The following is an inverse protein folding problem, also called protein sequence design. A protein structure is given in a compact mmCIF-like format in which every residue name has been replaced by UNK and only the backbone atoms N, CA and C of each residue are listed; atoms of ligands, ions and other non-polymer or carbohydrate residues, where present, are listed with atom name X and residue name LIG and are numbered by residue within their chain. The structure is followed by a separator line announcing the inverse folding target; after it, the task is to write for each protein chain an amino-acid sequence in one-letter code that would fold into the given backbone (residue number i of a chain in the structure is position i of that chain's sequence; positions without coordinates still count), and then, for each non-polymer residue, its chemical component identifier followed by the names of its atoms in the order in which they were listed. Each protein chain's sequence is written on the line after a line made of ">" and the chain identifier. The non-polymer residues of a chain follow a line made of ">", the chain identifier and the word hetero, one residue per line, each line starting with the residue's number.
data_IF_328728866434
#
_entry.id   IF_328728866434
#
_cell.length_a   1.000
_cell.length_b   1.000
_cell.length_c   1.000
_cell.angle_alpha   90.00
_cell.angle_beta   90.00
_cell.angle_gamma   90.00
#
_symmetry.space_group_name_H-M   'P 1'
#
loop_
_entity.id
_entity.type
_entity.pdbx_description
1 polymer ?
#
# COMPACT_ATOMS: atom_id res chain seq x y z
N UNK A 1 -24.64 27.14 -2.54
CA UNK A 1 -25.32 26.11 -3.32
C UNK A 1 -24.43 24.74 -3.31
N UNK A 2 -24.24 24.24 -2.29
CA UNK A 2 -24.04 22.89 -2.11
C UNK A 2 -23.93 22.03 -3.38
N UNK A 3 -22.43 21.68 -4.18
CA UNK A 3 -22.66 20.33 -5.11
C UNK A 3 -22.04 19.38 -4.28
N UNK A 4 -23.32 18.24 -4.25
CA UNK A 4 -23.64 17.19 -3.90
C UNK A 4 -22.71 16.40 -5.10
N UNK A 5 -21.58 15.15 -4.00
CA UNK A 5 -20.62 14.46 -5.08
C UNK A 5 -21.89 13.57 -5.40
N UNK A 6 -21.41 13.14 -6.91
CA UNK A 6 -22.36 12.12 -7.75
C UNK A 6 -21.68 11.01 -7.08
N UNK A 7 -22.00 10.20 -6.51
CA UNK A 7 -21.63 8.55 -5.80
C UNK A 7 -22.07 7.54 -6.83
N UNK A 8 -21.21 7.10 -8.05
CA UNK A 8 -21.68 6.41 -8.98
C UNK A 8 -21.04 4.79 -8.09
N UNK A 9 -21.93 4.23 -8.26
CA UNK A 9 -21.80 3.02 -7.47
C UNK A 9 -21.77 1.96 -9.12
N UNK A 10 -20.77 1.42 -9.09
CA UNK A 10 -20.18 0.55 -10.42
C UNK A 10 -20.35 -0.73 -9.99
N UNK A 11 -20.58 -1.74 -10.20
CA UNK A 11 -20.42 -2.68 -9.26
C UNK A 11 -19.83 -3.07 -10.95
N UNK A 12 -18.19 -3.80 -10.81
CA UNK A 12 -17.30 -4.14 -11.60
C UNK A 12 -16.73 -2.94 -11.86
N UNK A 13 -15.40 -2.11 -11.39
CA UNK A 13 -14.20 -2.35 -11.02
C UNK A 13 -13.72 -1.43 -11.80
N UNK A 14 -13.66 -0.10 -12.29
CA UNK A 14 -12.75 0.54 -12.88
C UNK A 14 -13.15 2.22 -12.26
N UNK A 15 -12.96 2.70 -11.31
CA UNK A 15 -12.87 4.38 -11.10
C UNK A 15 -11.46 4.80 -11.62
N UNK A 16 -11.59 5.27 -12.77
CA UNK A 16 -10.86 6.32 -13.38
C UNK A 16 -11.38 7.90 -13.54
N UNK A 17 -11.14 8.26 -12.58
CA UNK A 17 -11.30 9.84 -11.82
C UNK A 17 -10.34 10.71 -12.91
N UNK A 18 -10.74 11.35 -13.92
CA UNK A 18 -9.92 11.83 -14.65
C UNK A 18 -10.96 13.46 -14.60
N UNK A 19 -10.55 14.40 -13.62
CA UNK A 19 -11.02 15.54 -13.48
C UNK A 19 -9.84 16.38 -13.23
N UNK A 20 -9.52 16.87 -14.88
CA UNK A 20 -8.35 18.01 -14.51
C UNK A 20 -8.70 19.14 -13.65
N UNK A 21 -8.27 19.74 -12.40
CA UNK A 21 -8.37 20.70 -11.38
C UNK A 21 -7.25 20.62 -10.67
N UNK A 22 -6.63 21.64 -9.90
CA UNK A 22 -5.82 21.74 -9.10
C UNK A 22 -6.49 20.63 -8.40
N UNK A 23 -5.29 19.46 -8.50
CA UNK A 23 -4.86 18.14 -7.40
C UNK A 23 -5.10 18.81 -5.78
N UNK A 24 -5.88 18.51 -4.75
CA UNK A 24 -5.52 18.94 -3.30
C UNK A 24 -5.31 16.95 -3.54
N UNK A 25 -4.49 16.68 -2.21
CA UNK A 25 -4.36 15.37 -1.83
C UNK A 25 -5.88 15.22 -1.42
N UNK A 26 -5.51 13.43 -2.04
CA UNK A 26 -7.01 12.72 -2.16
C UNK A 26 -6.74 11.46 -1.05
N UNK A 27 -8.52 11.69 -0.46
CA UNK A 27 -8.30 10.10 -0.32
C UNK A 27 -9.18 9.25 -0.30
N UNK A 28 -8.69 8.13 -1.19
CA UNK A 28 -9.20 7.26 -1.86
C UNK A 28 -9.86 6.18 -1.55
N UNK A 29 -11.15 6.37 -1.24
CA UNK A 29 -11.20 3.68 -0.76
C UNK A 29 -11.76 3.73 -1.63
N UNK A 30 -11.39 2.26 -1.88
CA UNK A 30 -11.71 1.25 -2.61
C UNK A 30 -12.38 0.27 -1.87
N UNK A 31 -13.25 -0.77 -2.43
CA UNK A 31 -14.60 -1.83 -1.97
C UNK A 31 -13.77 -2.85 -1.45
N UNK A 32 -14.48 -3.83 -1.30
CA UNK A 32 -14.45 -5.64 -1.05
C UNK A 32 -14.47 -6.38 -2.07
N UNK A 33 -14.16 -5.71 -2.94
CA UNK A 33 -13.69 -6.14 -4.55
C UNK A 33 -12.88 -6.29 -4.95
N UNK A 34 -11.91 -6.45 -6.40
CA UNK A 34 -10.64 -6.08 -6.90
C UNK A 34 -11.08 -4.43 -7.64
N UNK A 35 -9.80 -3.83 -7.45
CA UNK A 35 -9.79 -2.77 -7.37
C UNK A 35 -8.49 -2.21 -7.94
N UNK A 36 -8.72 -1.21 -8.86
CA UNK A 36 -7.65 -0.54 -9.95
C UNK A 36 -7.29 1.16 -9.23
N UNK A 37 -6.83 1.63 -7.96
CA UNK A 37 -6.61 2.84 -7.63
C UNK A 37 -5.39 3.65 -7.93
N UNK A 38 -5.42 4.79 -8.27
CA UNK A 38 -4.50 5.74 -8.31
C UNK A 38 -4.52 6.56 -7.86
N UNK A 39 -3.77 7.41 -7.09
CA UNK A 39 -3.15 8.52 -6.68
C UNK A 39 -2.86 9.73 -7.61
N UNK A 40 -2.37 10.97 -7.03
CA UNK A 40 -2.14 11.93 -8.08
C UNK A 40 -0.74 12.12 -7.83
N UNK A 41 -0.54 13.81 -8.50
CA UNK A 41 1.11 14.32 -8.03
C UNK A 41 1.18 14.98 -6.90
N UNK A 42 0.69 14.91 -6.08
CA UNK A 42 0.54 14.88 -4.21
C UNK A 42 0.61 14.09 -3.35
N UNK A 43 0.59 14.18 -2.39
CA UNK A 43 0.27 13.77 -1.07
C UNK A 43 -1.12 12.80 -0.88
N UNK A 44 -0.98 12.07 -0.83
CA UNK A 44 -2.29 11.06 -0.63
C UNK A 44 -2.46 10.26 0.30
N UNK A 45 -3.67 9.47 0.26
CA UNK A 45 -4.12 8.46 1.18
C UNK A 45 -5.02 7.58 0.88
N UNK A 46 -4.58 6.45 0.16
CA UNK A 46 -5.36 5.26 -0.29
C UNK A 46 -5.57 3.96 0.35
N UNK A 47 -6.83 3.66 0.72
CA UNK A 47 -7.35 2.39 1.36
C UNK A 47 -7.62 1.56 -0.25
N UNK A 48 -7.25 0.46 -0.61
CA UNK A 48 -7.96 -0.37 -1.20
C UNK A 48 -9.07 -1.48 -0.63
N UNK A 49 -9.30 -1.62 0.61
CA UNK A 49 -10.16 -1.98 1.11
C UNK A 49 -10.11 -3.71 1.55
N UNK A 50 -10.57 -4.61 0.63
CA UNK A 50 -10.45 -5.98 0.29
C UNK A 50 -10.72 -6.40 -1.22
N UNK A 51 -10.02 -7.41 -1.20
CA UNK A 51 -10.13 -7.96 -2.78
C UNK A 51 -8.69 -8.41 -3.43
N UNK A 52 -8.34 -8.28 -4.41
CA UNK A 52 -6.86 -8.39 -5.41
C UNK A 52 -6.51 -7.45 -5.60
N UNK A 53 -5.99 -6.38 -5.05
CA UNK A 53 -6.17 -4.79 -5.59
C UNK A 53 -4.86 -4.28 -6.05
N UNK A 54 -4.56 -3.35 -6.98
CA UNK A 54 -3.54 -2.55 -7.32
C UNK A 54 -3.74 -1.24 -7.38
N UNK A 55 -2.56 -1.18 -6.27
CA UNK A 55 -3.03 0.56 -5.73
C UNK A 55 -1.38 1.20 -6.01
N UNK A 56 -1.46 2.48 -6.88
CA UNK A 56 -0.29 2.91 -6.99
C UNK A 56 -0.07 4.71 -6.76
N UNK A 57 0.44 5.15 -5.88
CA UNK A 57 0.50 6.85 -5.67
C UNK A 57 0.77 7.62 -6.24
N UNK A 58 1.83 7.45 -7.34
CA UNK A 58 2.41 8.07 -8.47
C UNK A 58 3.28 9.44 -7.98
N UNK A 59 3.33 10.45 -7.11
CA UNK A 59 4.70 11.14 -7.26
C UNK A 59 3.67 11.96 -6.47
N UNK A 60 4.77 12.63 -5.03
CA UNK A 60 4.49 12.72 -3.71
C UNK A 60 4.51 11.65 -2.47
N UNK A 61 4.74 12.19 -1.87
CA UNK A 61 4.47 11.42 -0.25
C UNK A 61 3.28 10.53 -0.23
N UNK A 62 2.84 9.68 -0.09
CA UNK A 62 1.85 8.73 -0.25
C UNK A 62 1.50 7.93 0.69
N UNK A 63 0.01 7.48 1.55
CA UNK A 63 -0.05 6.34 2.23
C UNK A 63 -0.98 5.68 1.64
N UNK A 64 -0.25 4.27 1.80
CA UNK A 64 -0.90 3.35 0.66
C UNK A 64 -1.15 2.26 1.67
N UNK A 65 -2.76 1.86 1.72
CA UNK A 65 -2.98 0.30 2.38
C UNK A 65 -3.12 -0.51 0.98
N UNK A 66 -3.04 -1.17 1.03
CA UNK A 66 -3.66 -3.10 -0.11
C UNK A 66 -4.86 -3.27 0.94
N UNK A 67 -4.60 -3.46 2.23
CA UNK A 67 -6.11 -4.20 2.70
C UNK A 67 -6.44 -5.76 3.42
N UNK A 68 -7.52 -6.26 2.12
CA UNK A 68 -7.52 -7.70 2.70
C UNK A 68 -7.30 -8.48 1.18
N UNK A 69 -6.37 -9.48 1.09
CA UNK A 69 -6.56 -9.89 -0.24
C UNK A 69 -4.60 -9.93 -0.46
N UNK A 70 -4.64 -10.14 -1.42
CA UNK A 70 -3.48 -10.33 -2.42
C UNK A 70 -3.32 -8.90 -3.18
N UNK A 71 -2.76 -8.03 -2.90
CA UNK A 71 -2.53 -6.80 -3.39
C UNK A 71 -1.03 -6.46 -3.79
N UNK A 72 -1.12 -5.46 -4.99
CA UNK A 72 -0.06 -5.25 -5.39
C UNK A 72 -0.14 -4.01 -4.88
N UNK A 73 1.07 -3.18 -4.62
CA UNK A 73 0.68 -1.58 -4.01
C UNK A 73 2.33 -0.90 -4.52
N UNK A 74 2.23 0.17 -5.04
CA UNK A 74 3.17 0.63 -5.71
C UNK A 74 3.60 2.02 -5.43
N UNK A 75 4.72 2.44 -4.56
CA UNK A 75 4.88 4.20 -3.91
C UNK A 75 5.08 4.83 -5.27
N UNK A 76 6.06 4.84 -6.10
CA UNK A 76 6.35 5.52 -6.91
C UNK A 76 7.51 6.41 -6.68
N UNK A 77 6.99 7.30 -6.95
CA UNK A 77 8.15 8.93 -6.29
C UNK A 77 7.41 9.64 -5.66
N UNK A 78 8.73 9.50 -4.54
CA UNK A 78 8.44 10.18 -3.06
C UNK A 78 8.98 9.14 -2.07
N UNK A 79 8.51 9.60 -0.68
CA UNK A 79 8.85 9.48 0.06
C UNK A 79 7.28 8.44 1.04
N UNK A 80 7.03 7.65 0.57
CA UNK A 80 6.02 6.74 0.46
C UNK A 80 5.99 5.62 1.73
N UNK A 81 4.45 5.47 2.33
CA UNK A 81 4.30 4.77 3.26
C UNK A 81 3.47 3.94 2.63
N UNK A 82 4.22 2.74 3.03
CA UNK A 82 3.23 1.58 1.92
C UNK A 82 3.07 0.24 3.06
N UNK A 83 1.88 -0.01 3.25
CA UNK A 83 1.10 -1.04 4.02
C UNK A 83 0.46 -2.42 3.09
N UNK A 84 0.88 -3.52 2.99
CA UNK A 84 0.24 -5.13 2.75
C UNK A 84 -0.90 -5.06 3.47
N UNK A 85 -1.12 -5.30 4.61
CA UNK A 85 -1.68 -5.57 5.31
C UNK A 85 -1.93 -7.07 5.43
N UNK A 86 -3.05 -7.54 4.79
CA UNK A 86 -3.52 -9.77 5.23
C UNK A 86 -3.47 -10.20 4.02
N UNK A 87 -3.00 -10.91 3.57
CA UNK A 87 -2.41 -11.55 2.36
C UNK A 87 -0.90 -11.83 1.74
N UNK A 88 -1.47 -11.98 0.60
CA UNK A 88 0.31 -12.89 0.28
C UNK A 88 0.44 -11.33 -1.05
N UNK A 89 1.48 -10.18 -0.62
CA UNK A 89 1.03 -9.08 -1.22
C UNK A 89 2.39 -8.69 -1.81
N UNK A 90 2.19 -8.01 -3.12
CA UNK A 90 3.73 -7.44 -3.44
C UNK A 90 4.01 -6.03 -3.58
N UNK A 91 4.86 -5.24 -2.69
CA UNK A 91 5.01 -4.01 -2.09
C UNK A 91 6.54 -3.53 -3.04
N UNK A 92 5.53 -2.47 -3.34
CA UNK A 92 6.89 -1.48 -3.97
C UNK A 92 7.46 -0.07 -3.74
N UNK A 93 8.43 0.35 -3.06
CA UNK A 93 8.89 1.53 -2.95
C UNK A 93 8.66 2.70 -3.85
N UNK A 94 9.73 2.16 -5.03
CA UNK A 94 10.30 3.03 -5.98
C UNK A 94 11.59 4.08 -5.75
N UNK A 95 11.59 5.06 -6.00
CA UNK A 95 12.14 6.09 -5.75
C UNK A 95 11.79 7.06 -4.94
N UNK A 96 12.61 6.90 -3.39
CA UNK A 96 12.87 8.03 -2.72
C UNK A 96 12.54 7.00 -1.46
N UNK A 97 12.57 7.72 -0.03
CA UNK A 97 12.90 7.02 1.10
C UNK A 97 11.46 6.48 1.85
N UNK A 98 11.73 5.02 1.63
CA UNK A 98 10.19 4.58 1.50
C UNK A 98 9.93 3.90 3.52
N UNK A 99 8.93 4.01 3.42
CA UNK A 99 8.48 3.15 4.61
C UNK A 99 7.13 2.08 4.65
N UNK A 100 8.03 0.68 4.36
CA UNK A 100 6.95 -0.45 3.89
C UNK A 100 6.68 -1.50 5.16
N UNK A 101 5.40 -1.77 4.78
CA UNK A 101 5.14 -2.75 6.33
C UNK A 101 4.15 -3.89 5.99
N UNK A 102 4.84 -5.01 5.61
CA UNK A 102 4.33 -6.00 5.50
C UNK A 102 4.17 -6.90 6.31
N UNK A 103 4.00 -6.47 7.69
CA UNK A 103 4.13 -7.97 9.14
C UNK A 103 3.44 -7.91 9.68
N UNK A 104 3.39 -8.72 10.12
CA UNK A 104 1.70 -9.25 11.28
C UNK A 104 0.78 -10.01 10.93
N UNK A 105 0.84 -10.59 9.58
CA UNK A 105 -0.37 -11.61 9.44
C UNK A 105 -0.22 -12.61 8.88
N UNK A 106 1.39 -13.54 8.77
CA UNK A 106 2.03 -15.05 8.67
C UNK A 106 1.68 -15.09 7.04
N UNK A 107 1.50 -14.34 6.73
CA UNK A 107 1.68 -14.49 4.96
C UNK A 107 2.80 -14.58 4.42
N UNK A 108 3.11 -14.73 3.13
CA UNK A 108 4.50 -14.15 2.70
C UNK A 108 4.35 -13.48 1.90
N UNK A 109 4.87 -11.90 1.93
CA UNK A 109 5.16 -11.20 1.26
C UNK A 109 6.31 -11.26 0.43
N UNK A 110 6.16 -10.29 -0.92
CA UNK A 110 7.28 -9.94 -1.60
C UNK A 110 7.71 -8.15 -1.30
N UNK A 111 8.85 -7.40 -1.02
CA UNK A 111 9.04 -6.53 -0.25
C UNK A 111 10.12 -6.10 -1.78
N UNK A 112 10.02 -4.96 -2.11
CA UNK A 112 11.12 -4.17 -3.60
C UNK A 112 11.06 -2.59 -2.41
N UNK A 113 12.51 -2.31 -2.41
CA UNK A 113 12.33 -0.60 -1.98
C UNK A 113 12.61 0.01 -2.85
N UNK A 114 13.83 -0.12 -3.62
CA UNK A 114 14.07 0.66 -4.96
C UNK A 114 14.98 1.41 -4.66
N UNK A 115 14.84 2.90 -5.45
CA UNK A 115 15.83 3.60 -5.01
C UNK A 115 15.75 4.54 -4.39
N UNK A 116 16.65 4.23 -2.93
CA UNK A 116 16.77 5.58 -2.04
C UNK A 116 18.34 5.01 -1.66
N UNK A 117 18.37 5.94 -0.49
CA UNK A 117 19.80 5.85 0.87
C UNK A 117 19.11 5.35 1.70
N UNK A 118 17.49 5.30 2.68
CA UNK A 118 16.86 5.09 4.02
C UNK A 118 15.71 4.39 4.07
N UNK A 119 15.73 3.31 2.58
CA UNK A 119 14.53 2.86 2.83
C UNK A 119 13.91 1.99 4.24
N UNK A 120 13.19 1.68 4.66
CA UNK A 120 12.57 1.12 6.40
C UNK A 120 11.52 0.19 5.90
N UNK A 121 11.95 -1.01 6.23
CA UNK A 121 10.98 -2.46 5.92
C UNK A 121 10.68 -3.19 7.31
N UNK A 122 9.44 -3.32 7.53
CA UNK A 122 8.63 -4.01 8.61
C UNK A 122 8.40 -5.32 7.67
N UNK A 123 9.21 -6.73 8.46
CA UNK A 123 8.44 -8.40 7.88
C UNK A 123 8.65 -8.61 8.63
N UNK A 124 7.87 -9.86 8.22
CA UNK A 124 7.84 -11.32 9.11
C UNK A 124 8.56 -12.12 8.20
N UNK A 125 9.23 -13.42 9.16
CA UNK A 125 10.19 -14.50 8.86
C UNK A 125 10.47 -15.01 7.34
N UNK A 126 8.47 -14.69 7.17
CA UNK A 126 8.55 -15.74 5.68
C UNK A 126 8.73 -14.86 4.99
N UNK A 127 8.18 -13.25 4.80
CA UNK A 127 8.67 -12.49 3.33
C UNK A 127 9.67 -12.69 2.85
N UNK A 128 9.74 -12.25 1.34
CA UNK A 128 10.70 -11.75 0.63
C UNK A 128 11.09 -10.18 0.63
N UNK A 129 12.07 -9.98 1.69
CA UNK A 129 12.83 -8.70 0.98
C UNK A 129 13.80 -9.09 0.10
N UNK A 130 13.71 -8.19 -1.23
CA UNK A 130 14.66 -8.30 -2.38
C UNK A 130 15.42 -7.12 -2.02
N UNK A 131 16.58 -6.77 -2.78
CA UNK A 131 17.66 -6.25 -3.17
C UNK A 131 17.45 -4.48 -2.76
N UNK A 132 18.40 -3.50 -2.47
CA UNK A 132 17.78 -2.59 -1.82
C UNK A 132 17.53 -1.98 -1.20
N UNK A 133 17.07 -2.29 0.03
CA UNK A 133 16.27 -2.12 1.57
C UNK A 133 17.54 -2.18 2.48
N UNK A 134 17.86 -0.80 2.81
CA UNK A 134 18.79 -0.96 3.75
C UNK A 134 18.45 -0.81 5.11
N UNK A 135 17.20 -0.90 5.89
CA UNK A 135 17.26 -0.93 6.84
C UNK A 135 15.65 -2.20 7.26
N UNK A 136 16.07 -3.07 7.65
CA UNK A 136 15.19 -4.40 7.71
C UNK A 136 14.53 -4.95 8.95
N UNK A 137 13.38 -5.04 9.52
CA UNK A 137 13.43 -4.67 11.00
C UNK A 137 12.21 -6.50 10.62
N UNK A 138 12.48 -7.22 10.97
CA UNK A 138 12.05 -8.73 11.34
C UNK A 138 11.79 -8.29 12.81
N UNK A 139 10.07 -8.55 12.46
CA UNK A 139 9.07 -8.61 13.94
C UNK A 139 8.81 -9.60 13.78
N UNK A 140 9.75 -10.37 14.84
CA UNK A 140 9.25 -11.60 15.88
C UNK A 140 7.71 -11.64 16.68
N UNK A 141 6.76 -12.24 16.26
CA UNK A 141 5.99 -12.30 17.30
C UNK A 141 6.62 -13.23 18.80
N UNK A 142 6.93 -12.46 19.84
CA UNK A 142 7.45 -13.27 21.00
C UNK A 142 6.25 -14.06 21.06
N UNK A 143 6.28 -15.26 21.32
CA UNK A 143 5.51 -16.57 21.44
C UNK A 143 5.62 -15.98 23.03
N UNK A 144 4.09 -15.93 23.91
CA UNK A 144 3.55 -15.83 25.88
C UNK A 144 4.24 -17.37 26.13
N UNK A 145 5.20 -17.09 26.87
CA UNK A 145 5.57 -18.29 27.98
C UNK A 145 4.20 -18.98 27.96
N UNK A 146 3.84 -20.24 27.90
CA UNK A 146 2.46 -20.82 28.36
C UNK A 146 1.45 -21.45 26.99
N UNK A 147 1.12 -20.92 25.95
CA UNK A 147 0.75 -21.31 24.67
C UNK A 147 1.41 -22.53 24.22
N UNK A 148 1.94 -23.60 25.22
CA UNK A 148 1.74 -25.16 24.33
C UNK A 148 0.31 -25.79 24.21
N UNK A 149 0.01 -25.84 23.30
CA UNK A 149 -1.27 -26.83 22.67
C UNK A 149 -1.13 -28.05 23.05
#
# INVERSE_FOLDING_TARGET
>A
MRRKALLIMATMGLAVLLLGGVALADTIDGTSGPDDLVGTDKDDVIHAGGGADYVSGLAASDVLYGGAGNDTVVGREGNDHVYGNTGSDELFGEEGNDSINSAGDQTKDVVKCGQGDADTVYVDKIDWVKDNCENVYLLVRQERPGEEA
#
